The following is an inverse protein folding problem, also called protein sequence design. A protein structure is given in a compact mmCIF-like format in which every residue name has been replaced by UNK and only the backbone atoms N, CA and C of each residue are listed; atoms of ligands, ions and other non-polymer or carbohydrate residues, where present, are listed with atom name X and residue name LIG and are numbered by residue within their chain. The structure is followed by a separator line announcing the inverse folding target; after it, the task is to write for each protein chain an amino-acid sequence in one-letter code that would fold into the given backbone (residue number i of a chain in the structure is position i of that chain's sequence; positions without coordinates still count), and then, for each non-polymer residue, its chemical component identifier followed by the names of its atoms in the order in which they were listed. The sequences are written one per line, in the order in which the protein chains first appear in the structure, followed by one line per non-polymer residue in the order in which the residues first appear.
data_IF_592619047826
#
_entry.id   IF_592619047826
#
_cell.length_a   1.000
_cell.length_b   1.000
_cell.length_c   1.000
_cell.angle_alpha   90.00
_cell.angle_beta   90.00
_cell.angle_gamma   90.00
#
_symmetry.space_group_name_H-M   'P 1'
#
loop_
_entity.id
_entity.type
_entity.pdbx_description
1 polymer ?
#
# COMPACT_ATOMS: atom_id res chain seq x y z
N UNK A 1 0.83 18.94 18.68
CA UNK A 1 0.19 17.29 18.91
C UNK A 1 1.47 16.91 18.12
N UNK A 2 2.14 15.69 19.22
CA UNK A 2 3.22 14.90 18.39
C UNK A 2 2.74 14.21 17.10
N UNK A 3 3.79 14.68 16.13
CA UNK A 3 3.48 14.25 14.69
C UNK A 3 3.79 12.74 14.62
N UNK A 4 3.85 11.65 15.70
CA UNK A 4 3.80 10.27 15.47
C UNK A 4 2.41 9.55 16.19
N UNK A 5 1.58 10.49 16.97
CA UNK A 5 0.33 10.18 17.59
C UNK A 5 -0.74 10.14 16.32
N UNK A 6 -0.37 11.61 15.59
CA UNK A 6 -1.14 11.49 14.48
C UNK A 6 -0.82 10.99 13.65
N UNK A 7 0.12 9.84 13.24
CA UNK A 7 0.11 9.04 12.42
C UNK A 7 -0.32 7.73 13.33
N UNK A 8 -0.19 7.49 14.21
CA UNK A 8 -0.51 6.20 15.26
C UNK A 8 -2.11 6.26 15.14
N UNK A 9 -2.83 7.15 14.64
CA UNK A 9 -4.63 7.39 14.69
C UNK A 9 -4.76 7.07 13.36
N UNK A 10 -4.08 6.92 12.20
CA UNK A 10 -4.46 6.64 11.52
C UNK A 10 -3.91 5.43 10.34
N UNK A 11 -2.87 4.37 11.82
CA UNK A 11 -2.68 3.53 11.17
C UNK A 11 -3.94 2.06 12.00
N UNK A 12 -3.42 1.08 11.48
CA UNK A 12 -3.98 -0.18 12.47
C UNK A 12 -3.37 -0.51 13.39
N UNK A 13 -4.00 -0.47 14.52
CA UNK A 13 -3.76 -1.00 16.17
C UNK A 13 -1.98 -1.74 15.96
N UNK A 14 -1.83 -2.15 15.28
CA UNK A 14 -0.98 -2.98 14.85
C UNK A 14 0.04 -2.27 14.88
N UNK A 15 0.45 -1.54 13.97
CA UNK A 15 1.32 -0.72 13.26
C UNK A 15 1.53 0.19 13.55
N UNK A 16 0.60 0.95 14.84
CA UNK A 16 0.86 1.87 15.87
C UNK A 16 1.26 1.41 16.54
N UNK A 17 1.11 0.48 17.14
CA UNK A 17 2.12 -0.01 18.67
C UNK A 17 3.69 -0.66 17.89
N UNK A 18 3.59 -1.22 17.26
CA UNK A 18 4.71 -0.93 16.57
C UNK A 18 5.92 0.39 16.10
N UNK A 19 5.26 1.13 16.10
CA UNK A 19 6.06 2.36 16.04
C UNK A 19 6.12 2.81 17.75
N UNK A 20 4.95 2.68 18.00
CA UNK A 20 5.57 3.03 19.36
C UNK A 20 6.22 2.18 20.52
N UNK A 21 6.49 1.18 20.11
CA UNK A 21 7.73 0.00 20.70
C UNK A 21 8.91 0.32 20.16
N UNK A 22 8.80 1.22 19.21
CA UNK A 22 10.48 1.89 18.54
C UNK A 22 10.39 2.77 18.80
N UNK A 23 10.17 3.89 20.08
CA UNK A 23 10.40 4.88 20.86
C UNK A 23 9.87 6.07 20.38
N UNK A 24 8.76 5.67 19.28
CA UNK A 24 8.58 6.82 18.13
C UNK A 24 9.44 7.16 16.90
N UNK A 25 10.51 6.50 17.08
CA UNK A 25 11.22 6.86 15.84
C UNK A 25 10.94 6.11 14.86
N UNK A 26 10.36 6.76 13.87
CA UNK A 26 9.92 5.99 12.74
C UNK A 26 10.72 5.61 11.65
N UNK A 27 12.25 5.66 11.75
CA UNK A 27 13.46 5.63 11.52
C UNK A 27 14.18 4.63 11.31
N UNK A 28 13.81 4.38 13.24
CA UNK A 28 14.32 2.93 13.69
C UNK A 28 13.10 1.53 13.35
N UNK A 29 11.64 2.40 13.41
CA UNK A 29 10.58 1.57 13.18
C UNK A 29 10.66 1.14 11.50
N UNK A 30 10.78 1.85 10.91
CA UNK A 30 11.18 1.35 9.48
C UNK A 30 12.04 0.29 8.84
N UNK A 31 13.58 0.70 9.50
CA UNK A 31 14.56 -0.42 9.00
C UNK A 31 14.07 -1.31 9.73
N UNK A 32 13.50 -1.53 11.29
CA UNK A 32 13.48 -3.24 11.78
C UNK A 32 12.19 -3.96 11.44
N UNK A 33 11.40 -3.03 11.10
CA UNK A 33 10.29 -3.65 10.68
C UNK A 33 10.34 -5.22 10.08
N UNK A 34 9.66 -6.44 10.98
CA UNK A 34 9.83 -7.73 10.34
C UNK A 34 8.85 -8.05 9.28
N UNK A 35 7.77 -6.71 8.59
CA UNK A 35 6.10 -7.21 8.12
C UNK A 35 6.39 -6.51 6.59
N UNK A 36 6.11 -7.17 6.18
CA UNK A 36 6.03 -5.80 4.36
C UNK A 36 5.21 -5.49 4.56
N UNK A 37 3.71 -6.05 4.87
CA UNK A 37 2.40 -5.17 5.01
C UNK A 37 2.42 -3.82 5.93
N UNK A 38 3.23 -4.31 6.81
CA UNK A 38 2.94 -2.54 7.45
C UNK A 38 3.98 -1.83 7.13
N UNK A 39 4.91 -2.18 6.53
CA UNK A 39 5.90 -1.18 5.46
C UNK A 39 5.17 -0.50 4.80
N UNK A 40 4.31 -1.51 3.95
CA UNK A 40 3.26 -0.29 3.00
C UNK A 40 2.06 0.11 3.74
N UNK A 41 1.57 -0.25 5.05
CA UNK A 41 0.84 0.34 5.70
C UNK A 41 1.49 2.23 6.39
N UNK A 42 2.91 1.93 6.68
CA UNK A 42 3.29 3.27 6.83
C UNK A 42 3.59 3.98 6.12
N UNK A 43 3.97 3.24 4.57
CA UNK A 43 4.30 4.09 3.69
C UNK A 43 3.36 5.16 2.77
N UNK A 44 1.79 4.30 3.00
CA UNK A 44 0.61 4.75 3.04
C UNK A 44 -0.21 6.28 3.71
N UNK A 45 0.21 5.57 5.10
CA UNK A 45 -0.13 6.71 6.16
C UNK A 45 0.54 7.92 6.35
N UNK A 46 1.95 7.97 5.57
CA UNK A 46 2.37 9.26 5.42
C UNK A 46 2.52 9.46 4.08
N UNK A 47 1.86 9.54 3.20
CA UNK A 47 1.65 9.93 1.80
C UNK A 47 2.59 9.74 0.88
N UNK A 48 2.66 8.54 1.11
CA UNK A 48 4.06 8.26 -0.36
C UNK A 48 2.95 8.28 -1.39
N UNK A 49 4.13 8.39 -2.71
CA UNK A 49 3.12 7.98 -4.12
C UNK A 49 2.92 7.06 -4.05
N UNK A 50 1.39 6.77 -4.63
CA UNK A 50 0.48 5.38 -4.62
C UNK A 50 1.07 4.71 -5.95
N UNK A 51 1.88 5.16 -7.20
CA UNK A 51 2.60 4.34 -7.81
C UNK A 51 3.86 3.90 -7.78
N UNK A 52 4.36 4.31 -6.67
CA UNK A 52 6.16 3.86 -6.00
C UNK A 52 5.22 2.66 -5.12
N UNK A 53 4.06 2.93 -4.17
CA UNK A 53 3.93 1.50 -2.95
C UNK A 53 3.18 0.79 -4.42
N UNK A 54 2.48 0.78 -4.78
CA UNK A 54 2.35 -0.42 -6.07
C UNK A 54 3.35 -0.65 -6.56
N UNK A 55 4.37 -0.43 -7.25
CA UNK A 55 5.07 -1.07 -7.90
C UNK A 55 6.52 -1.60 -7.18
N UNK A 56 6.25 -1.43 -5.75
CA UNK A 56 6.85 -2.08 -4.17
C UNK A 56 5.93 -3.81 -4.22
N UNK A 57 5.04 -3.19 -4.18
CA UNK A 57 4.19 -4.56 -3.69
C UNK A 57 3.73 -5.38 -5.40
N UNK A 58 3.98 -4.70 -6.63
CA UNK A 58 3.96 -5.44 -7.91
C UNK A 58 5.27 -6.53 -8.02
N UNK A 59 6.56 -5.76 -7.15
CA UNK A 59 7.50 -6.65 -7.52
C UNK A 59 7.37 -8.07 -6.44
N UNK A 60 7.04 -7.48 -5.15
CA UNK A 60 6.88 -8.82 -4.58
C UNK A 60 5.87 -10.11 -5.12
N UNK A 61 4.31 -9.46 -5.30
CA UNK A 61 3.94 -10.52 -5.59
C UNK A 61 4.33 -11.34 -7.08
N UNK A 62 5.26 -10.36 -8.06
CA UNK A 62 5.72 -11.11 -9.30
C UNK A 62 6.99 -12.23 -8.58
N UNK A 63 7.58 -11.97 -7.57
CA UNK A 63 8.80 -12.82 -7.04
C UNK A 63 7.40 -14.11 -6.28
N UNK A 64 6.45 -13.59 -6.09
CA UNK A 64 5.20 -15.13 -5.20
C UNK A 64 4.98 -15.89 -6.21
N UNK A 65 4.67 -15.08 -7.39
CA UNK A 65 4.28 -16.17 -8.63
C UNK A 65 5.36 -16.66 -9.76
N UNK A 66 6.45 -16.07 -9.49
CA UNK A 66 7.38 -16.84 -9.83
C UNK A 66 7.79 -18.12 -9.52
N UNK A 67 7.38 -18.41 -7.99
CA UNK A 67 7.78 -19.31 -7.33
C UNK A 67 6.82 -20.81 -7.26
N UNK A 68 5.46 -19.99 -7.51
CA UNK A 68 4.37 -20.97 -7.82
C UNK A 68 3.90 -20.99 -8.55
N UNK A 69 4.21 -21.66 -9.95
CA UNK A 69 3.95 -21.52 -11.53
C UNK A 69 2.16 -21.90 -11.53
N UNK A 70 1.23 -21.02 -11.20
CA UNK A 70 0.08 -21.09 -11.98
C UNK A 70 -0.08 -21.04 -13.14
N UNK A 71 -0.77 -22.11 -13.71
CA UNK A 71 -1.14 -22.67 -15.68
C UNK A 71 -1.80 -21.34 -16.20
N UNK A 72 -2.76 -20.65 -15.02
CA UNK A 72 -3.71 -19.88 -15.61
C UNK A 72 -3.15 -18.20 -15.78
N UNK A 73 -3.35 -17.79 -16.88
CA UNK A 73 -2.36 -17.04 -17.45
C UNK A 73 -2.95 -15.26 -16.52
N UNK A 74 -4.07 -15.17 -16.31
CA UNK A 74 -4.99 -14.08 -15.21
C UNK A 74 -4.45 -13.19 -14.51
N UNK A 75 -3.58 -13.95 -13.48
CA UNK A 75 -2.62 -13.37 -12.26
C UNK A 75 -1.71 -13.02 -12.81
N UNK A 76 -0.93 -13.37 -13.93
CA UNK A 76 -0.05 -13.00 -14.58
C UNK A 76 -0.16 -11.56 -15.43
N UNK A 77 -1.21 -11.59 -15.85
CA UNK A 77 -1.93 -10.00 -16.74
C UNK A 77 -2.43 -9.33 -15.74
N UNK A 78 -2.69 -9.31 -14.46
CA UNK A 78 -3.04 -9.11 -13.30
C UNK A 78 -1.83 -7.75 -13.19
N UNK A 79 -0.16 -8.59 -12.65
CA UNK A 79 0.63 -8.21 -12.10
C UNK A 79 1.36 -7.26 -13.90
N UNK A 80 1.00 -7.72 -14.74
CA UNK A 80 1.57 -6.81 -16.16
C UNK A 80 0.50 -5.66 -16.46
N UNK A 81 -0.67 -5.76 -16.42
CA UNK A 81 -1.56 -4.45 -16.57
C UNK A 81 -1.07 -3.48 -15.15
N UNK A 82 -0.86 -4.15 -14.49
CA UNK A 82 -0.11 -3.47 -12.95
C UNK A 82 1.25 -2.29 -13.39
N UNK A 83 1.83 -2.82 -14.27
CA UNK A 83 2.97 -2.78 -14.31
C UNK A 83 3.18 -1.86 -15.50
N UNK A 84 2.06 -1.87 -16.36
CA UNK A 84 1.97 -0.95 -17.02
C UNK A 84 1.25 0.54 -16.56
N UNK A 85 -0.03 0.49 -15.54
CA UNK A 85 -0.42 1.14 -14.86
C UNK A 85 0.45 2.38 -14.04
N UNK A 86 2.19 1.78 -13.63
CA UNK A 86 2.65 2.31 -12.73
C UNK A 86 3.17 3.39 -14.02
N UNK A 87 3.81 2.63 -15.02
CA UNK A 87 4.10 3.48 -15.97
C UNK A 87 3.03 4.43 -16.46
N UNK A 88 2.08 4.38 -16.38
CA UNK A 88 0.92 5.65 -16.61
C UNK A 88 0.61 5.12 -17.90
N UNK A 89 0.42 4.01 -18.51
CA UNK A 89 -0.09 3.43 -20.12
C UNK A 89 -1.70 3.09 -19.65
N UNK A 90 -2.24 2.43 -18.99
CA UNK A 90 -3.63 2.41 -18.72
C UNK A 90 -3.73 2.52 -17.58
N UNK A 91 -5.62 2.99 -17.38
CA UNK A 91 -6.12 3.26 -16.54
C UNK A 91 -6.13 2.14 -15.09
N UNK A 92 -6.66 2.25 -13.84
CA UNK A 92 -7.19 1.55 -13.08
C UNK A 92 -8.22 0.48 -13.31
N UNK A 93 -9.12 1.21 -13.66
CA UNK A 93 -10.13 0.18 -14.06
C UNK A 93 -9.84 -1.14 -14.91
N UNK A 94 -9.15 -0.85 -15.84
CA UNK A 94 -8.89 -2.07 -16.48
C UNK A 94 -7.63 -3.14 -15.71
N UNK A 95 -6.94 -2.15 -15.13
CA UNK A 95 -6.22 -3.11 -13.65
C UNK A 95 -7.48 -3.69 -12.33
N UNK A 96 -8.51 -3.44 -12.19
CA UNK A 96 -9.61 -3.65 -11.95
C UNK A 96 -9.92 -4.88 -12.26
N UNK A 97 -10.36 -5.06 -13.41
CA UNK A 97 -10.83 -6.36 -14.87
C UNK A 97 -10.36 -7.53 -14.53
N UNK A 98 -8.56 -7.13 -14.29
CA UNK A 98 -7.54 -8.28 -14.10
C UNK A 98 -7.75 -8.69 -12.72
N UNK A 99 -7.49 -7.88 -11.69
CA UNK A 99 -7.98 -8.11 -10.64
C UNK A 99 -9.28 -8.93 -9.93
N UNK A 100 -10.22 -8.96 -10.30
CA UNK A 100 -11.42 -9.49 -10.29
C UNK A 100 -10.88 -11.22 -11.30
N UNK A 101 -10.58 -11.14 -11.98
CA UNK A 101 -10.45 -12.41 -13.04
C UNK A 101 -9.04 -13.12 -12.65
N UNK A 102 -8.26 -12.39 -11.87
CA UNK A 102 -7.51 -13.01 -10.83
C UNK A 102 -7.61 -13.84 -9.90
N UNK A 103 -8.46 -13.27 -9.17
CA UNK A 103 -9.16 -13.80 -7.78
C UNK A 103 -10.08 -14.68 -8.26
N UNK A 104 -11.12 -14.64 -9.38
CA UNK A 104 -11.97 -16.09 -9.78
C UNK A 104 -10.48 -17.59 -9.86
N UNK A 105 -9.36 -16.93 -10.45
CA UNK A 105 -8.41 -17.93 -10.77
C UNK A 105 -7.81 -18.61 -9.21
N UNK A 106 -7.59 -17.57 -8.03
CA UNK A 106 -7.00 -17.74 -6.88
C UNK A 106 -7.99 -18.74 -6.08
N UNK A 107 -9.76 -18.40 -6.13
CA UNK A 107 -10.50 -19.40 -5.80
C UNK A 107 -10.80 -20.87 -6.31
N UNK A 108 -9.78 -20.96 -7.22
CA UNK A 108 -9.92 -22.68 -7.53
C UNK A 108 -8.95 -23.08 -6.85
N UNK A 109 -7.90 -22.52 -6.29
CA UNK A 109 -6.30 -22.99 -6.16
C UNK A 109 -6.47 -23.17 -4.74
N UNK A 110 -5.51 -23.92 -4.12
CA UNK A 110 -5.09 -24.22 -2.99
C UNK A 110 -3.61 -23.67 -2.71
N UNK A 111 -3.55 -23.53 -1.10
CA UNK A 111 -2.36 -23.33 -0.63
C UNK A 111 -1.36 -22.24 -1.17
N UNK A 112 -0.11 -22.24 -1.48
CA UNK A 112 0.69 -21.12 -1.75
C UNK A 112 0.43 -20.84 -3.07
N UNK A 113 -0.06 -21.24 -4.46
CA UNK A 113 -0.64 -21.01 -5.31
C UNK A 113 -1.70 -19.83 -5.29
N UNK A 114 -2.78 -20.48 -4.29
CA UNK A 114 -3.83 -19.12 -4.21
C UNK A 114 -3.34 -18.23 -3.66
N UNK A 115 -2.49 -17.90 -2.56
CA UNK A 115 -2.05 -16.93 -2.20
C UNK A 115 -1.16 -15.76 -3.02
N UNK A 116 -0.22 -16.61 -4.50
CA UNK A 116 0.26 -16.12 -4.90
C UNK A 116 -0.70 -14.99 -5.85
N UNK A 117 -1.84 -15.98 -6.38
CA UNK A 117 -2.93 -15.54 -7.25
C UNK A 117 -3.66 -14.41 -6.56
N UNK A 118 -4.02 -14.70 -5.25
CA UNK A 118 -4.47 -13.43 -4.32
C UNK A 118 -3.60 -11.64 -4.17
N UNK A 119 -2.24 -12.73 -4.20
CA UNK A 119 -1.49 -11.04 -4.07
C UNK A 119 -1.20 -10.40 -5.45
N UNK A 120 -1.37 -11.35 -6.56
CA UNK A 120 -1.57 -11.13 -7.99
C UNK A 120 -2.87 -10.02 -8.16
N UNK A 121 -4.28 -10.83 -7.20
CA UNK A 121 -5.23 -9.70 -7.91
C UNK A 121 -4.96 -8.25 -6.96
N UNK A 122 -5.03 -8.68 -5.62
CA UNK A 122 -4.49 -7.32 -5.06
C UNK A 122 -3.38 -6.05 -5.34
N UNK A 123 -2.45 -6.47 -5.98
CA UNK A 123 -1.42 -5.63 -6.54
C UNK A 123 -2.46 -4.51 -7.83
N UNK A 124 -3.52 -4.98 -8.41
CA UNK A 124 -3.97 -4.87 -9.57
C UNK A 124 -5.46 -3.82 -9.13
N UNK A 125 -5.92 -4.84 -7.55
CA UNK A 125 -6.89 -3.60 -7.12
C UNK A 125 -6.38 -2.56 -6.09
N UNK A 126 -5.15 -2.09 -6.35
CA UNK A 126 -4.53 -0.86 -5.40
C UNK A 126 -3.82 -0.09 -6.73
N UNK A 127 -4.40 -0.20 -7.75
CA UNK A 127 -4.14 0.25 -8.99
C UNK A 127 -5.40 1.49 -9.13
N UNK A 128 -5.39 2.21 -8.14
CA UNK A 128 -6.98 2.94 -8.10
C UNK A 128 -6.32 4.36 -8.66
N UNK A 129 -6.55 5.11 -9.41
CA UNK A 129 -6.67 6.39 -10.00
C UNK A 129 -7.35 7.24 -9.25
N UNK A 130 -9.10 6.67 -9.08
CA UNK A 130 -10.05 7.68 -8.58
C UNK A 130 -10.09 7.43 -7.41
N UNK A 131 -9.76 7.04 -6.39
CA UNK A 131 -9.82 7.14 -5.15
C UNK A 131 -8.78 8.45 -4.19
N UNK A 132 -9.31 8.78 -3.42
CA UNK A 132 -8.80 9.94 -2.51
C UNK A 132 -8.03 9.44 -1.71
N UNK A 133 -6.61 10.01 -1.58
CA UNK A 133 -5.97 9.44 -0.09
C UNK A 133 -6.31 8.56 0.85
N UNK A 134 -7.29 9.10 1.75
CA UNK A 134 -7.14 8.52 2.99
C UNK A 134 -8.51 7.31 2.84
N UNK A 135 -9.34 7.20 1.77
CA UNK A 135 -10.16 6.08 1.05
C UNK A 135 -8.71 5.46 0.76
N UNK A 136 -8.28 5.28 -0.16
CA UNK A 136 -6.85 4.35 -0.83
C UNK A 136 -6.26 3.70 0.46
N UNK A 137 -5.81 4.44 1.44
CA UNK A 137 -5.01 4.40 2.32
C UNK A 137 -5.70 3.20 3.23
N UNK A 138 -6.95 3.55 3.57
CA UNK A 138 -7.73 2.49 4.29
C UNK A 138 -8.25 1.05 3.70
N UNK A 139 -8.41 0.65 2.60
CA UNK A 139 -8.53 -0.17 1.53
C UNK A 139 -7.33 -1.13 1.71
N UNK A 140 -6.25 -0.45 1.74
CA UNK A 140 -4.59 -0.47 1.75
C UNK A 140 -4.62 -2.23 0.89
N UNK A 141 -4.90 -2.42 -0.76
CA UNK A 141 -4.78 -3.37 -1.22
C UNK A 141 -3.22 -3.67 -1.54
N UNK A 142 -2.52 -2.60 -1.52
CA UNK A 142 -0.83 -3.27 -1.70
C UNK A 142 -0.49 -3.82 -0.08
N UNK A 143 -1.58 -3.57 0.87
CA UNK A 143 -1.19 -4.07 1.74
C UNK A 143 -1.22 -5.49 1.79
N UNK A 144 -2.34 -5.86 1.44
CA UNK A 144 -3.11 -6.64 1.23
C UNK A 144 -2.25 -8.10 0.54
N UNK A 145 -1.55 -7.53 -0.85
CA UNK A 145 -0.89 -8.18 -1.43
C UNK A 145 -0.09 -8.53 -0.38
N UNK A 146 0.81 -7.88 -0.01
CA UNK A 146 1.92 -8.32 0.91
C UNK A 146 1.72 -9.49 2.00
N UNK A 147 0.86 -9.09 2.61
CA UNK A 147 -0.10 -10.82 2.82
C UNK A 147 0.12 -11.57 3.00
N UNK A 148 -0.81 -11.63 1.57
CA UNK A 148 -0.68 -12.89 0.88
C UNK A 148 0.93 -13.18 0.16
N UNK A 149 1.18 -12.19 -0.59
CA UNK A 149 2.61 -12.83 -1.00
C UNK A 149 3.78 -13.08 0.50
N UNK A 150 3.34 -12.32 1.61
CA UNK A 150 4.23 -12.86 2.82
C UNK A 150 3.91 -14.66 2.84
N UNK A 151 3.26 -15.32 2.44
CA UNK A 151 2.81 -16.65 2.41
C UNK A 151 3.82 -17.65 2.10
N UNK A 152 4.85 -17.16 0.69
CA UNK A 152 4.73 -17.73 0.03
C UNK A 152 6.58 -17.06 -0.19
N UNK A 153 6.70 -16.24 0.39
CA UNK A 153 8.12 -15.41 0.69
C UNK A 153 8.80 -15.62 2.00
N UNK A 154 9.79 -15.64 1.83
CA UNK A 154 10.85 -15.13 3.07
C UNK A 154 10.68 -13.41 3.67
N UNK A 155 10.04 -13.32 4.51
CA UNK A 155 9.63 -11.81 5.02
C UNK A 155 10.89 -11.03 5.15
N UNK A 156 12.18 -11.42 5.22
CA UNK A 156 13.04 -10.20 5.06
C UNK A 156 13.30 -10.05 3.54
N UNK A 157 13.08 -11.15 2.23
CA UNK A 157 13.50 -10.59 1.42
C UNK A 157 12.35 -9.76 0.71
N UNK A 158 11.09 -9.76 1.07
CA UNK A 158 9.88 -8.84 1.04
C UNK A 158 9.80 -7.52 1.63
N UNK A 159 10.26 -7.51 2.42
CA UNK A 159 10.86 -6.05 3.45
C UNK A 159 11.95 -5.87 2.83
N UNK A 160 13.16 -6.20 2.40
CA UNK A 160 14.20 -5.35 1.71
C UNK A 160 13.78 -5.04 0.21
N UNK A 161 12.96 -5.77 -0.49
CA UNK A 161 12.36 -5.30 -1.86
C UNK A 161 11.48 -3.89 -1.61
N UNK A 162 10.52 -3.68 -0.48
CA UNK A 162 10.13 -2.64 0.00
C UNK A 162 11.04 -1.63 0.04
N UNK A 163 12.12 -1.50 0.98
CA UNK A 163 13.02 -0.74 1.37
C UNK A 163 13.88 -0.43 0.55
N UNK A 164 13.84 -0.89 -0.79
CA UNK A 164 15.09 -0.46 -2.25
C UNK A 164 13.89 0.21 -2.81
N UNK A 165 12.86 0.11 -3.13
CA UNK A 165 11.97 0.44 -3.80
C UNK A 165 11.15 1.53 -3.42
N UNK A 166 11.03 1.98 -1.80
CA UNK A 166 10.72 2.84 -0.96
C UNK A 166 11.65 3.20 -0.12
N UNK A 167 12.80 3.93 -0.89
CA UNK A 167 14.00 4.30 0.40
C UNK A 167 13.69 5.25 1.89
N UNK A 168 14.23 5.22 2.84
CA UNK A 168 13.56 5.68 3.98
C UNK A 168 13.77 7.32 3.86
N UNK A 169 14.77 7.88 2.90
CA UNK A 169 14.87 9.13 3.28
C UNK A 169 13.30 9.58 2.05
N UNK A 170 12.68 8.94 1.45
CA UNK A 170 11.38 8.86 0.97
C UNK A 170 9.84 9.11 1.78
N UNK A 171 10.46 8.60 3.11
CA UNK A 171 8.88 8.23 4.09
C UNK A 171 9.06 9.40 4.93
N UNK A 172 10.66 9.60 5.31
CA UNK A 172 10.78 10.79 5.90
C UNK A 172 10.47 12.07 5.57
N UNK A 173 10.76 12.39 4.30
CA UNK A 173 10.25 13.77 3.62
C UNK A 173 8.81 13.59 3.68
N UNK A 174 8.15 12.50 3.07
CA UNK A 174 6.84 12.54 3.35
C UNK A 174 5.89 13.00 4.85
N UNK A 175 6.91 12.00 5.49
CA UNK A 175 6.40 11.89 7.24
C UNK A 175 6.41 13.55 7.38
N UNK A 176 7.28 14.25 7.50
CA UNK A 176 7.51 16.00 7.31
C UNK A 176 6.65 16.37 7.04
N UNK A 177 6.36 16.14 5.74
CA UNK A 177 4.90 16.69 5.09
C UNK A 177 3.90 16.68 5.26
N UNK A 178 3.59 15.62 6.18
CA UNK A 178 2.09 14.96 6.54
C UNK A 178 2.20 15.45 8.12
N UNK A 179 3.50 15.64 9.01
CA UNK A 179 3.32 16.52 10.13
C UNK A 179 3.12 17.76 10.10
N UNK A 180 2.92 18.40 9.54
CA UNK A 180 2.82 19.70 9.36
C UNK A 180 1.29 20.06 9.80
N UNK A 181 0.89 21.77 10.37
CA UNK A 181 -0.30 21.83 10.78
C UNK A 181 -0.88 21.95 9.22
N UNK A 182 -1.88 21.98 9.20
CA UNK A 182 -2.89 22.64 8.02
C UNK A 182 -2.77 24.02 8.23
N UNK A 183 -2.58 24.79 6.69
CA UNK A 183 -2.42 26.83 6.84
C UNK A 183 -3.72 27.06 7.72
N UNK A 184 -2.99 28.11 8.58
CA UNK A 184 -4.57 28.78 8.88
C UNK A 184 -5.49 28.86 8.46
N UNK A 185 -6.77 28.90 8.47
CA UNK A 185 -8.00 29.33 7.54
C UNK A 185 -7.83 30.84 7.07
N UNK A 186 -8.32 31.37 5.76
CA UNK A 186 -8.13 32.84 5.66
C UNK A 186 -8.63 33.30 6.23
N UNK A 187 -8.47 34.33 7.22
CA UNK A 187 -8.64 35.61 7.62
C UNK A 187 -10.39 35.44 7.46
N UNK A 188 -11.46 35.35 8.19
CA UNK A 188 -12.87 35.58 8.12
C UNK A 188 -13.67 34.00 7.29
N UNK A 189 -13.22 33.16 7.40
CA UNK A 189 -13.79 32.06 7.47
C UNK A 189 -14.58 31.14 8.24
N UNK A 190 -15.78 30.85 9.00
CA UNK A 190 -15.66 30.06 10.07
C UNK A 190 -15.66 28.88 9.87
N UNK A 191 -14.83 28.08 11.01
CA UNK A 191 -14.82 26.77 10.74
C UNK A 191 -16.30 25.78 10.30
N UNK A 192 -17.01 26.37 10.70
CA UNK A 192 -19.01 26.12 10.34
C UNK A 192 -19.13 26.50 9.84
N UNK A 193 -18.48 26.87 8.50
CA UNK A 193 -19.13 27.07 7.57
C UNK A 193 -18.28 25.83 6.32
N UNK A 194 -17.46 25.62 7.07
CA UNK A 194 -16.65 24.81 5.81
C UNK A 194 -16.88 22.73 5.89
N UNK A 195 -17.76 22.76 6.79
CA UNK A 195 -17.83 21.52 7.02
C UNK A 195 -19.20 21.50 6.24
N UNK A 196 -20.38 22.05 6.22
CA UNK A 196 -21.62 22.33 4.77
C UNK A 196 -21.51 22.27 3.34
N UNK A 197 -19.80 22.91 3.09
CA UNK A 197 -19.57 22.46 1.57
C UNK A 197 -18.91 21.39 0.53
N UNK A 198 -18.65 20.30 1.49
CA UNK A 198 -18.44 19.07 1.05
C UNK A 198 -19.23 18.23 0.73
N UNK A 199 -20.37 17.93 1.06
CA UNK A 199 -21.94 17.47 0.64
C UNK A 199 -22.72 18.18 -0.54
N UNK A 200 -22.05 18.77 -1.74
CA UNK A 200 -23.11 19.26 -2.87
C UNK A 200 -22.78 18.61 -3.79
#
# INVERSE_FOLDING_TARGET
MNPIARLEETLPTDVARWIHAAEGDLSRAWRNCPRPDWLVQIALAVGVDRSLVVHAALEVATDAVARHPISDLRPRRALMTALQWVGGRVPGTQCWAHGFAATEVAETLEGPAADAAYAAAFVAFACDDQADDSFYAHRAYAALAMTHAATTLELSRACQTIRERIPLPVVLERFEVASRPPPPLPLGLDPAEISDSFYC
#
